data_IF_739003839616
#
_entry.id   IF_739003839616
#
_cell.length_a   1.000
_cell.length_b   1.000
_cell.length_c   1.000
_cell.angle_alpha   90.00
_cell.angle_beta   90.00
_cell.angle_gamma   90.00
#
_symmetry.space_group_name_H-M   'P 1'
#
loop_
_entity.id
_entity.type
_entity.pdbx_description
1 polymer ?
#
# COMPACT_ATOMS: atom_id res chain seq x y z
N UNK A 1 31.63 -16.39 -58.21
CA UNK A 1 30.68 -17.09 -57.50
C UNK A 1 30.33 -17.45 -56.63
N UNK A 2 29.21 -16.51 -55.97
CA UNK A 2 28.43 -16.08 -54.53
C UNK A 2 27.24 -17.57 -54.48
N UNK A 3 27.53 -17.61 -53.51
CA UNK A 3 26.75 -18.61 -52.64
C UNK A 3 25.07 -17.83 -52.37
N UNK A 4 24.30 -19.00 -52.49
CA UNK A 4 23.06 -19.57 -51.48
C UNK A 4 21.94 -20.01 -52.19
N UNK A 5 21.53 -20.87 -51.23
CA UNK A 5 19.99 -21.38 -52.15
C UNK A 5 19.70 -22.40 -50.85
N UNK A 6 19.80 -22.04 -49.21
CA UNK A 6 18.98 -23.20 -48.23
C UNK A 6 17.61 -23.17 -48.82
N UNK A 7 17.22 -24.14 -48.90
CA UNK A 7 15.50 -24.27 -48.60
C UNK A 7 15.13 -25.05 -47.61
N UNK A 8 14.64 -23.93 -46.66
CA UNK A 8 13.75 -24.36 -45.30
C UNK A 8 12.37 -25.27 -45.34
N UNK A 9 12.35 -25.76 -44.12
CA UNK A 9 10.86 -26.32 -44.01
C UNK A 9 10.58 -27.52 -44.58
N UNK A 10 9.96 -28.29 -43.42
CA UNK A 10 8.75 -29.14 -42.84
C UNK A 10 8.97 -29.92 -41.94
N UNK A 11 8.10 -29.89 -40.83
CA UNK A 11 7.29 -30.75 -40.16
C UNK A 11 7.95 -31.91 -38.93
N UNK A 12 7.86 -31.60 -38.05
CA UNK A 12 7.25 -32.45 -37.21
C UNK A 12 6.76 -31.94 -35.60
N UNK A 13 5.52 -31.84 -35.98
CA UNK A 13 4.72 -31.18 -34.28
C UNK A 13 5.02 -32.29 -33.40
N UNK A 14 5.95 -32.19 -32.56
CA UNK A 14 5.91 -33.03 -31.29
C UNK A 14 4.57 -32.12 -30.17
N UNK A 15 3.54 -32.72 -30.31
CA UNK A 15 2.36 -32.24 -29.21
C UNK A 15 2.88 -32.69 -27.95
N UNK A 16 3.12 -31.17 -26.88
CA UNK A 16 3.49 -31.45 -25.41
C UNK A 16 2.13 -31.49 -24.55
N UNK A 17 1.78 -32.87 -23.98
CA UNK A 17 0.92 -32.88 -23.22
C UNK A 17 0.98 -32.40 -22.02
N UNK A 18 0.38 -30.57 -22.08
CA UNK A 18 0.65 -30.07 -20.54
C UNK A 18 -0.75 -31.03 -19.92
N UNK A 19 0.50 -31.27 -18.54
CA UNK A 19 -0.39 -31.42 -17.36
C UNK A 19 -1.02 -30.66 -16.42
N UNK A 20 -2.10 -30.06 -17.57
CA UNK A 20 -2.84 -28.73 -16.30
C UNK A 20 -3.22 -29.03 -15.18
N UNK A 21 -1.87 -28.79 -14.06
CA UNK A 21 -2.40 -28.90 -12.87
C UNK A 21 -3.41 -27.56 -12.48
N UNK A 22 -4.97 -28.02 -12.28
CA UNK A 22 -5.88 -27.59 -11.48
C UNK A 22 -5.98 -27.18 -10.22
N UNK A 23 -5.14 -25.58 -10.69
CA UNK A 23 -5.04 -24.99 -9.12
C UNK A 23 -6.52 -25.01 -9.07
N UNK A 24 -7.25 -25.54 -7.26
CA UNK A 24 -8.00 -25.47 -7.21
C UNK A 24 -8.20 -23.67 -6.51
N UNK A 25 -9.13 -22.67 -7.28
CA UNK A 25 -9.40 -21.30 -6.59
C UNK A 25 -9.00 -21.17 -5.02
N UNK A 26 -8.17 -21.11 -4.62
CA UNK A 26 -7.96 -20.84 -3.32
C UNK A 26 -8.84 -19.61 -2.99
N UNK A 27 -9.96 -19.87 -3.04
CA UNK A 27 -11.30 -18.50 -2.07
C UNK A 27 -10.11 -18.37 -0.74
N UNK A 28 -8.87 -17.78 -0.74
CA UNK A 28 -8.76 -16.62 -0.11
C UNK A 28 -10.01 -15.41 0.15
N UNK A 29 -10.80 -15.68 1.17
CA UNK A 29 -11.99 -14.67 1.46
C UNK A 29 -10.76 -14.13 2.46
N UNK A 30 -10.02 -12.94 1.59
CA UNK A 30 -9.47 -11.95 2.20
C UNK A 30 -10.55 -11.10 3.18
N UNK A 31 -10.83 -11.78 3.96
CA UNK A 31 -11.87 -10.57 4.63
C UNK A 31 -11.32 -9.60 4.44
N UNK A 32 -11.84 -8.91 4.03
CA UNK A 32 -11.25 -7.14 3.57
C UNK A 32 -12.49 -6.86 4.41
N UNK A 33 -11.42 -6.28 5.85
CA UNK A 33 -12.41 -5.59 7.04
C UNK A 33 -12.02 -4.54 6.43
N UNK A 34 -13.16 -4.23 5.79
CA UNK A 34 -13.11 -2.57 5.07
C UNK A 34 -13.80 -1.42 6.31
N UNK A 35 -13.88 -2.04 7.28
CA UNK A 35 -14.70 -0.87 8.78
C UNK A 35 -13.42 -0.11 9.23
N UNK A 36 -12.05 -0.05 8.66
CA UNK A 36 -11.44 1.21 9.12
C UNK A 36 -10.78 2.15 7.60
N UNK A 37 -11.05 2.93 7.89
CA UNK A 37 -10.70 4.40 6.61
C UNK A 37 -10.24 5.42 7.36
N UNK A 38 -9.08 6.26 6.56
CA UNK A 38 -8.46 7.33 7.32
C UNK A 38 -8.54 8.62 6.05
N UNK A 39 -8.65 9.76 6.34
CA UNK A 39 -8.65 10.83 5.48
C UNK A 39 -7.38 11.83 5.66
N UNK A 40 -6.63 12.38 5.03
CA UNK A 40 -5.63 12.96 5.50
C UNK A 40 -6.40 14.86 5.20
N UNK A 41 -5.98 15.69 6.27
CA UNK A 41 -6.49 16.82 6.65
C UNK A 41 -5.66 17.96 6.63
N UNK A 42 -5.85 19.45 5.98
CA UNK A 42 -4.93 20.07 6.18
C UNK A 42 -4.72 20.76 7.52
N UNK A 43 -5.73 21.14 8.65
CA UNK A 43 -5.54 21.44 9.63
C UNK A 43 -5.22 20.22 10.90
N UNK A 44 -5.57 21.02 12.13
CA UNK A 44 -4.96 19.82 13.08
C UNK A 44 -6.64 19.00 13.75
N UNK A 45 -7.04 19.92 13.56
CA UNK A 45 -8.67 19.28 13.93
C UNK A 45 -9.50 18.52 12.95
N UNK A 46 -9.05 17.92 12.05
CA UNK A 46 -9.98 17.62 11.01
C UNK A 46 -11.00 18.27 10.51
N UNK A 47 -11.01 19.16 10.09
CA UNK A 47 -12.38 19.84 9.61
C UNK A 47 -12.56 20.53 8.52
N UNK A 48 -10.91 21.08 7.88
CA UNK A 48 -10.90 21.32 6.61
C UNK A 48 -9.68 20.65 5.34
N UNK A 49 -10.16 20.86 4.29
CA UNK A 49 -9.16 20.03 3.25
C UNK A 49 -8.83 18.88 3.54
N UNK A 50 -9.76 17.93 3.78
CA UNK A 50 -9.82 16.50 3.95
C UNK A 50 -9.57 15.94 2.40
N UNK A 51 -9.03 14.69 2.37
CA UNK A 51 -8.55 14.30 1.19
C UNK A 51 -9.89 13.00 0.80
N UNK A 52 -9.01 12.47 -0.20
CA UNK A 52 -9.87 10.75 -0.65
C UNK A 52 -9.40 9.67 0.67
N UNK A 53 -10.16 9.09 1.44
CA UNK A 53 -10.69 8.30 2.37
C UNK A 53 -9.77 7.24 2.20
N UNK A 54 -9.25 6.73 2.47
CA UNK A 54 -8.07 5.63 2.11
C UNK A 54 -7.85 4.13 3.66
N UNK A 55 -7.97 2.93 2.94
CA UNK A 55 -8.50 2.23 3.75
C UNK A 55 -7.25 2.07 4.65
N UNK A 56 -6.99 1.92 6.10
CA UNK A 56 -6.04 1.92 6.77
C UNK A 56 -5.63 0.23 6.41
N UNK A 57 -6.24 -0.71 6.47
CA UNK A 57 -5.24 -2.16 6.21
C UNK A 57 -4.53 -1.68 4.36
N UNK A 58 -4.92 -0.81 3.85
CA UNK A 58 -4.17 -1.20 2.58
C UNK A 58 -2.27 -0.42 2.35
N UNK A 59 -2.03 -1.24 2.70
CA UNK A 59 -0.14 -1.36 2.48
C UNK A 59 0.63 -0.49 1.22
N UNK A 60 -0.23 0.98 0.57
CA UNK A 60 0.08 1.81 -0.76
C UNK A 60 0.71 2.56 -0.30
N UNK A 61 1.69 3.14 -0.77
CA UNK A 61 2.13 4.22 -0.37
C UNK A 61 1.11 5.60 -0.90
N UNK A 62 1.42 6.65 0.13
CA UNK A 62 -0.02 7.90 0.26
C UNK A 62 1.02 8.96 0.37
N UNK A 63 1.04 10.03 -1.10
CA UNK A 63 1.70 10.92 -1.26
C UNK A 63 1.22 12.49 -0.44
N UNK A 64 1.02 12.14 0.80
CA UNK A 64 0.13 13.18 1.80
C UNK A 64 1.24 14.50 2.31
N UNK A 65 1.79 14.99 1.08
CA UNK A 65 3.06 16.25 1.44
C UNK A 65 1.90 17.11 2.45
N UNK A 66 2.24 17.78 4.03
CA UNK A 66 2.21 18.91 4.20
C UNK A 66 0.90 18.71 5.01
N UNK A 67 0.35 17.45 5.37
CA UNK A 67 -0.99 17.14 6.08
C UNK A 67 -0.81 17.07 7.54
N UNK A 68 -2.05 17.70 8.18
CA UNK A 68 -1.65 18.14 9.62
C UNK A 68 -2.73 17.38 10.19
N UNK A 69 -3.71 16.50 9.48
CA UNK A 69 -4.25 15.50 11.07
C UNK A 69 -5.09 14.29 9.60
N UNK A 70 -4.65 13.49 10.66
CA UNK A 70 -5.89 12.19 10.25
C UNK A 70 -7.22 11.90 10.95
N UNK A 71 -8.41 11.68 9.95
CA UNK A 71 -9.46 11.21 10.53
C UNK A 71 -9.69 10.14 9.82
N UNK A 72 -10.24 9.48 11.33
CA UNK A 72 -10.87 7.89 10.60
C UNK A 72 -11.74 8.33 11.43
N UNK A 73 -12.97 6.63 10.12
CA UNK A 73 -13.83 6.12 9.94
C UNK A 73 -13.67 4.88 10.18
N UNK A 74 -14.61 4.49 11.05
CA UNK A 74 -15.31 3.08 11.64
C UNK A 74 -14.65 2.92 12.75
N UNK A 75 -13.94 1.35 12.96
CA UNK A 75 -13.47 0.70 14.15
C UNK A 75 -11.84 -0.13 13.23
N UNK A 76 -10.83 -0.14 14.39
CA UNK A 76 -9.43 -0.84 14.19
C UNK A 76 -10.19 -2.25 14.40
N UNK A 77 -9.30 -3.15 13.34
CA UNK A 77 -9.84 -5.01 13.62
C UNK A 77 -8.87 -5.02 14.16
N UNK A 78 -7.73 -4.68 14.73
CA UNK A 78 -6.10 -4.66 14.84
C UNK A 78 -5.30 -3.80 15.21
N UNK A 79 -3.90 -4.06 15.70
CA UNK A 79 -3.15 -2.26 15.85
C UNK A 79 -2.37 -2.54 14.41
N UNK A 80 -2.39 -1.01 14.28
CA UNK A 80 -1.76 -0.58 13.05
C UNK A 80 -1.11 0.33 13.41
N UNK A 81 0.28 0.71 12.67
CA UNK A 81 1.44 1.68 12.77
C UNK A 81 1.37 2.77 11.69
N UNK A 82 1.24 4.11 11.61
CA UNK A 82 1.66 5.09 10.57
C UNK A 82 3.24 5.14 9.92
N UNK A 83 3.85 4.68 9.10
CA UNK A 83 5.23 4.66 8.60
C UNK A 83 4.99 5.96 8.35
N UNK A 84 5.93 7.09 8.62
CA UNK A 84 6.46 8.19 7.69
C UNK A 84 7.94 8.14 7.04
N UNK A 85 7.68 8.68 5.96
CA UNK A 85 8.82 8.73 5.09
C UNK A 85 9.12 10.32 4.44
N UNK A 86 10.35 10.76 4.62
CA UNK A 86 11.10 12.15 3.95
C UNK A 86 10.87 11.43 2.48
N UNK A 87 10.65 11.08 1.46
CA UNK A 87 10.49 10.98 0.15
C UNK A 87 8.72 10.57 -0.63
N UNK A 88 8.47 10.92 -1.17
CA UNK A 88 7.19 10.55 -1.68
C UNK A 88 6.94 9.41 -2.61
N UNK A 89 7.66 8.33 -2.48
CA UNK A 89 7.50 7.65 -2.89
C UNK A 89 7.93 6.02 -1.93
N UNK A 90 7.81 6.64 -0.59
CA UNK A 90 7.79 5.79 1.00
C UNK A 90 9.07 4.43 0.66
N UNK A 91 10.40 5.10 0.56
CA UNK A 91 11.62 4.12 0.22
C UNK A 91 11.85 3.59 1.42
N UNK A 92 11.68 4.29 2.46
CA UNK A 92 12.20 3.89 4.03
C UNK A 92 11.22 4.35 4.65
N UNK A 93 11.33 3.96 5.79
CA UNK A 93 10.68 4.48 7.12
C UNK A 93 12.06 5.32 8.18
N UNK A 94 11.75 6.77 7.95
CA UNK A 94 12.41 7.88 9.20
C UNK A 94 11.27 7.92 10.31
N UNK A 95 10.50 7.39 10.87
CA UNK A 95 9.94 7.68 11.88
C UNK A 95 8.63 6.60 11.44
N UNK A 96 7.87 5.91 12.52
CA UNK A 96 6.91 5.70 12.70
C UNK A 96 6.17 6.11 14.17
N UNK A 97 4.98 5.62 14.24
CA UNK A 97 3.73 6.12 15.42
C UNK A 97 2.97 4.68 15.47
N UNK A 98 2.38 4.08 16.70
CA UNK A 98 1.35 3.38 16.96
C UNK A 98 -0.11 4.26 16.58
N UNK A 99 -0.77 3.99 15.57
CA UNK A 99 -2.25 4.34 15.00
C UNK A 99 -3.29 4.87 16.57
N UNK A 100 -3.53 5.64 17.30
CA UNK A 100 -3.93 5.78 18.83
C UNK A 100 -5.64 5.04 17.82
N UNK A 101 -5.81 4.63 19.29
CA UNK A 101 -7.42 3.76 18.88
C UNK A 101 -8.27 4.50 20.04
N UNK A 102 -9.85 4.40 19.16
CA UNK A 102 -10.39 5.22 20.34
C UNK A 102 -10.12 7.02 19.56
N UNK A 103 -9.72 7.19 19.18
CA UNK A 103 -9.57 8.86 18.47
C UNK A 103 -9.78 8.96 17.19
N UNK A 104 -10.80 9.88 16.50
CA UNK A 104 -11.30 9.64 15.70
C UNK A 104 -10.43 10.93 14.69
N UNK A 105 -9.85 11.76 15.24
CA UNK A 105 -8.83 13.23 15.00
C UNK A 105 -7.78 13.42 15.47
N UNK A 106 -6.51 12.64 14.38
CA UNK A 106 -5.45 12.62 14.92
C UNK A 106 -4.74 13.72 14.90
N UNK A 107 -3.97 14.56 15.42
CA UNK A 107 -2.75 15.35 15.21
C UNK A 107 -1.68 14.34 14.96
N UNK A 108 -1.09 14.71 13.28
CA UNK A 108 0.14 14.54 13.05
C UNK A 108 1.06 15.91 12.21
N UNK A 109 1.00 16.93 12.54
CA UNK A 109 1.56 18.33 12.34
C UNK A 109 2.98 18.25 12.79
N UNK A 110 3.63 17.46 14.03
CA UNK A 110 5.01 17.18 14.13
C UNK A 110 5.57 16.51 12.80
N UNK A 111 4.48 15.31 12.30
CA UNK A 111 5.35 15.10 10.38
C UNK A 111 4.91 16.01 9.32
N UNK A 112 5.17 17.46 9.51
CA UNK A 112 4.87 18.27 8.58
C UNK A 112 6.00 17.94 6.98
N UNK A 113 6.74 17.80 7.54
CA UNK A 113 8.12 17.44 6.53
C UNK A 113 8.04 16.42 5.68
N UNK A 114 7.26 15.19 6.26
CA UNK A 114 7.13 14.44 5.72
C UNK A 114 6.57 14.53 4.12
N UNK A 115 7.01 13.63 3.47
CA UNK A 115 6.44 13.52 1.72
C UNK A 115 5.42 12.49 1.81
N UNK A 116 5.81 10.96 2.30
CA UNK A 116 4.93 9.76 2.20
C UNK A 116 4.34 9.20 3.28
N UNK A 117 3.41 9.07 3.46
CA UNK A 117 2.96 7.86 4.71
C UNK A 117 2.78 6.38 4.18
N UNK A 118 2.42 5.49 4.80
CA UNK A 118 2.00 4.74 4.65
C UNK A 118 1.40 3.72 5.79
N UNK A 119 0.22 3.24 6.30
CA UNK A 119 -0.52 2.50 7.07
C UNK A 119 0.37 0.88 7.17
N UNK A 120 0.40 0.18 8.08
CA UNK A 120 1.53 -0.94 7.77
C UNK A 120 0.38 -1.84 9.69
N UNK A 121 0.05 -3.47 9.39
CA UNK A 121 -0.45 -4.06 10.07
C UNK A 121 0.60 -4.32 11.67
N UNK A 122 0.15 -4.60 12.80
CA UNK A 122 1.24 -4.40 13.78
C UNK A 122 1.79 -3.47 14.30
N UNK A 123 3.09 -3.11 14.58
CA UNK A 123 3.89 -2.17 15.46
C UNK A 123 5.22 -1.57 14.09
N UNK A 124 5.70 -0.42 14.48
CA UNK A 124 6.70 -0.04 14.01
C UNK A 124 7.70 -1.06 14.44
N UNK A 125 8.66 -0.71 12.67
CA UNK A 125 9.94 -1.02 12.89
C UNK A 125 11.43 0.04 13.43
N UNK A 126 12.51 -0.50 13.47
CA UNK A 126 13.35 0.66 13.10
C UNK A 126 13.62 1.63 12.26
N UNK A 127 14.05 2.93 12.05
CA UNK A 127 14.23 3.30 11.47
C UNK A 127 15.56 2.43 10.36
N UNK A 128 14.86 3.08 8.86
CA UNK A 128 15.90 2.47 8.07
C UNK A 128 15.86 3.56 6.94
N UNK A 129 15.97 4.53 7.10
CA UNK A 129 16.52 5.66 6.30
C UNK A 129 17.92 6.07 6.95
#
# INVERSE_FOLDING_TARGET
>A
MFTTKSLALLLAAAASTAAAAVALPNNITTVIQADYWAQFCDDTDCSQGCGESVQVSNPGCLGETGRRSILFHGGAGGDYALVVSPSGNCPCQSTCASVPTGVQCWDISQYQSAQSFRFIGGSCGADNC
#
